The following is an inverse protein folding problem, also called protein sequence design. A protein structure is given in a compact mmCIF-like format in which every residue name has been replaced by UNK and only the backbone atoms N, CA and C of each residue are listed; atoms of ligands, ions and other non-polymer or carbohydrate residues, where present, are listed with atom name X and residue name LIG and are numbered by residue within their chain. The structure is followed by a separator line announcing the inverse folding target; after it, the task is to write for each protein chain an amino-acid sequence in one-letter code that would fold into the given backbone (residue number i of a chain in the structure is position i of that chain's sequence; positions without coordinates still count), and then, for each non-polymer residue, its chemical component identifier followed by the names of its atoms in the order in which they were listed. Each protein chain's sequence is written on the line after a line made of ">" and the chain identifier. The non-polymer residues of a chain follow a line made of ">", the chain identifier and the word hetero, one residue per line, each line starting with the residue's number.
data_IF_625041541785
#
_entry.id   IF_625041541785
#
_cell.length_a   1.000
_cell.length_b   1.000
_cell.length_c   1.000
_cell.angle_alpha   90.00
_cell.angle_beta   90.00
_cell.angle_gamma   90.00
#
_symmetry.space_group_name_H-M   'P 1'
#
loop_
_entity.id
_entity.type
_entity.pdbx_description
1 polymer ?
#
# COMPACT_ATOMS: atom_id res chain seq x y z
N UNK A 1 -16.36 -2.36 -18.94
CA UNK A 1 -15.37 -1.94 -17.36
C UNK A 1 -16.52 -1.60 -16.55
N UNK A 2 -16.50 -2.09 -15.48
CA UNK A 2 -16.74 -0.85 -14.43
C UNK A 2 -15.93 -0.03 -13.67
N UNK A 3 -16.15 1.07 -13.06
CA UNK A 3 -15.10 2.01 -12.74
C UNK A 3 -14.19 0.98 -11.24
N UNK A 4 -13.02 1.99 -11.64
CA UNK A 4 -11.84 1.30 -10.12
C UNK A 4 -12.57 2.76 -9.05
N UNK A 5 -13.12 2.20 -7.87
CA UNK A 5 -13.03 3.15 -6.85
C UNK A 5 -12.14 3.08 -5.53
N UNK A 6 -11.41 1.80 -5.77
CA UNK A 6 -10.00 1.61 -4.68
C UNK A 6 -9.34 0.72 -5.32
N UNK A 7 -7.85 1.25 -4.96
CA UNK A 7 -7.01 -0.02 -5.25
C UNK A 7 -5.99 -0.75 -4.14
N UNK A 8 -5.99 -1.66 -3.89
CA UNK A 8 -5.11 -2.26 -2.84
C UNK A 8 -3.46 -2.61 -3.43
N UNK A 9 -2.85 -2.20 -2.76
CA UNK A 9 -1.45 -1.60 -3.09
C UNK A 9 -0.56 -3.19 -2.66
N UNK A 10 -0.39 -4.08 -3.19
CA UNK A 10 0.15 -5.36 -2.89
C UNK A 10 2.05 -5.57 -2.77
N UNK A 11 2.39 -4.34 -2.40
CA UNK A 11 3.89 -3.96 -2.45
C UNK A 11 4.53 -2.95 -1.41
N UNK A 12 5.74 -2.52 -1.53
CA UNK A 12 5.99 -1.34 -0.42
C UNK A 12 7.32 -0.44 -1.19
N UNK A 13 7.49 0.33 -0.37
CA UNK A 13 8.54 1.33 -0.88
C UNK A 13 8.10 2.20 -1.66
N UNK A 14 9.57 2.60 -2.67
CA UNK A 14 8.75 3.90 -3.85
C UNK A 14 8.00 2.98 -4.73
N UNK A 15 8.04 1.73 -5.24
CA UNK A 15 7.36 1.53 -6.30
C UNK A 15 5.84 1.47 -5.81
N UNK A 16 5.47 1.56 -4.10
CA UNK A 16 3.76 1.45 -3.92
C UNK A 16 3.17 2.68 -3.89
N UNK A 17 4.93 3.84 -3.58
CA UNK A 17 4.14 5.13 -3.42
C UNK A 17 4.23 5.73 -4.70
N UNK A 18 4.79 4.94 -5.98
CA UNK A 18 4.72 5.13 -7.53
C UNK A 18 2.84 5.18 -7.86
N UNK A 19 2.65 3.68 -7.38
CA UNK A 19 1.36 3.05 -7.75
C UNK A 19 -0.12 4.30 -6.65
N UNK A 20 0.48 4.67 -5.53
CA UNK A 20 -0.74 5.52 -5.08
C UNK A 20 -0.84 6.86 -5.64
N UNK A 21 0.22 7.54 -5.91
CA UNK A 21 -0.03 8.89 -6.57
C UNK A 21 -0.61 9.18 -8.05
N UNK A 22 -0.27 7.76 -9.08
CA UNK A 22 -0.91 7.72 -10.47
C UNK A 22 -2.73 7.29 -9.53
N UNK A 23 -2.97 6.46 -8.76
CA UNK A 23 -4.64 6.15 -8.04
C UNK A 23 -5.11 7.60 -7.58
N UNK A 24 -4.07 8.39 -6.96
CA UNK A 24 -4.56 9.91 -6.48
C UNK A 24 -5.01 10.63 -7.41
N UNK A 25 -4.13 10.45 -8.96
CA UNK A 25 -4.26 11.68 -10.05
C UNK A 25 -5.41 11.18 -10.54
N UNK A 26 -6.03 9.78 -10.14
CA UNK A 26 -7.24 9.35 -10.86
C UNK A 26 -8.24 9.42 -9.89
N UNK A 27 -8.34 10.00 -8.49
CA UNK A 27 -9.71 10.19 -7.51
C UNK A 27 -9.70 8.91 -6.99
N UNK A 28 -9.01 7.60 -6.68
CA UNK A 28 -9.25 5.93 -6.63
C UNK A 28 -8.53 6.22 -5.01
N UNK A 29 -9.00 5.86 -4.55
CA UNK A 29 -8.76 4.95 -3.02
C UNK A 29 -7.65 4.32 -2.62
N UNK A 30 -6.90 4.64 -2.17
CA UNK A 30 -5.65 3.34 -1.58
C UNK A 30 -5.33 2.83 -0.41
N UNK A 31 -5.13 1.68 -0.69
CA UNK A 31 -4.91 0.75 -0.18
C UNK A 31 -3.80 -0.07 0.33
N UNK A 32 -2.87 0.32 1.52
CA UNK A 32 -1.23 0.28 1.71
C UNK A 32 -1.22 -1.54 2.52
N UNK A 33 -0.38 -2.32 2.39
CA UNK A 33 -0.05 -3.54 3.17
C UNK A 33 1.16 -3.17 3.78
N UNK A 34 1.66 -3.68 5.01
CA UNK A 34 2.66 -3.55 5.49
C UNK A 34 3.45 -4.11 6.24
N UNK A 35 4.61 -5.29 6.52
CA UNK A 35 4.87 -6.29 6.94
C UNK A 35 5.24 -5.23 8.66
N UNK A 36 5.57 -6.03 9.56
CA UNK A 36 5.80 -5.49 11.30
C UNK A 36 7.12 -4.73 10.79
N UNK A 37 8.67 -4.91 10.30
CA UNK A 37 9.12 -4.18 9.88
C UNK A 37 9.21 -2.97 9.29
N UNK A 38 8.23 -3.07 8.35
CA UNK A 38 8.01 -2.11 7.71
C UNK A 38 7.06 -0.87 8.49
N UNK A 39 6.62 -1.04 9.59
CA UNK A 39 5.62 -0.04 10.48
C UNK A 39 5.97 1.57 10.27
N UNK A 40 7.40 2.03 10.03
CA UNK A 40 7.65 3.05 10.23
C UNK A 40 7.77 3.50 8.25
N UNK A 41 8.01 2.47 7.69
CA UNK A 41 8.40 2.68 6.40
C UNK A 41 7.12 3.79 5.40
N UNK A 42 7.59 4.73 4.46
CA UNK A 42 6.91 5.94 4.27
C UNK A 42 5.86 5.51 3.63
N UNK A 43 5.55 4.32 2.53
CA UNK A 43 4.63 3.97 1.89
C UNK A 43 3.33 3.78 2.48
N UNK A 44 3.62 2.97 3.81
CA UNK A 44 2.57 2.89 4.83
C UNK A 44 1.37 4.30 5.23
N UNK A 45 1.90 5.37 5.39
CA UNK A 45 1.55 6.57 5.72
C UNK A 45 1.18 7.72 3.85
N UNK A 46 1.13 6.62 3.27
CA UNK A 46 0.72 7.53 1.74
C UNK A 46 -0.23 7.08 1.04
N UNK A 47 -0.64 6.04 1.77
CA UNK A 47 -2.31 5.37 1.53
C UNK A 47 -3.53 6.23 1.96
N UNK A 48 -4.61 6.09 1.48
CA UNK A 48 -5.23 6.80 3.01
C UNK A 48 -6.02 5.38 3.84
N UNK A 49 -5.29 4.07 3.26
CA UNK A 49 -6.07 3.36 4.28
C UNK A 49 -4.53 2.02 4.46
N UNK A 50 -3.92 2.05 5.64
CA UNK A 50 -2.81 0.70 5.64
C UNK A 50 -2.89 -0.27 6.59
N UNK A 51 -2.73 -1.56 6.25
CA UNK A 51 -3.39 -2.98 7.19
C UNK A 51 -1.64 -3.85 6.80
N UNK A 52 -1.80 -4.41 8.29
CA UNK A 52 -0.52 -5.33 8.69
C UNK A 52 -0.69 -6.35 8.18
N UNK A 53 0.13 -6.70 7.23
CA UNK A 53 0.02 -8.53 7.02
C UNK A 53 1.25 -9.40 7.23
N UNK A 54 1.31 -10.87 6.98
CA UNK A 54 2.27 -11.21 7.12
C UNK A 54 2.17 -11.08 9.28
N UNK A 55 1.50 -11.01 9.92
CA UNK A 55 1.62 -11.32 11.52
C UNK A 55 2.23 -12.43 12.23
N UNK A 56 3.18 -12.75 12.51
CA UNK A 56 4.09 -13.68 13.34
C UNK A 56 4.46 -14.90 12.45
N UNK A 57 4.75 -14.18 10.77
CA UNK A 57 5.70 -14.77 10.19
C UNK A 57 7.04 -14.21 10.10
N UNK A 58 7.98 -14.67 9.83
CA UNK A 58 9.40 -13.62 9.61
C UNK A 58 9.50 -13.59 8.44
N UNK A 59 10.02 -12.42 7.74
CA UNK A 59 10.81 -11.86 6.52
C UNK A 59 11.17 -13.40 5.76
N UNK A 60 10.57 -13.06 4.55
CA UNK A 60 11.25 -14.03 3.41
C UNK A 60 12.69 -13.52 3.01
N UNK A 61 13.49 -14.65 3.20
CA UNK A 61 14.95 -14.57 3.26
C UNK A 61 15.77 -14.88 1.46
#
# INVERSE_FOLDING_TARGET
>A
MKPIRSLLIANRSEIAIRVMRAAAEMNIRTVAIYAEEDKLALHRFKADEAYQVGAGQKPIA
#
